data_IF_698046070949
#
_entry.id   IF_698046070949
#
_cell.length_a   1.000
_cell.length_b   1.000
_cell.length_c   1.000
_cell.angle_alpha   90.00
_cell.angle_beta   90.00
_cell.angle_gamma   90.00
#
_symmetry.space_group_name_H-M   'P 1'
#
loop_
_entity.id
_entity.type
_entity.pdbx_description
1 polymer ?
#
# COMPACT_ATOMS: atom_id res chain seq x y z
N UNK A 1 66.97 65.51 -22.08
CA UNK A 1 66.31 63.57 -22.74
C UNK A 1 65.77 63.20 -21.97
N UNK A 2 64.46 63.97 -21.95
CA UNK A 2 63.21 63.38 -20.94
C UNK A 2 62.33 62.18 -21.73
N UNK A 3 62.21 60.95 -21.38
CA UNK A 3 61.05 60.02 -22.15
C UNK A 3 60.21 60.37 -20.70
N UNK A 4 58.64 60.40 -21.27
CA UNK A 4 57.57 60.66 -20.57
C UNK A 4 57.12 59.37 -20.91
N UNK A 5 57.09 58.31 -19.73
CA UNK A 5 56.10 57.15 -19.69
C UNK A 5 54.41 57.37 -19.60
N UNK A 6 53.61 57.21 -20.51
CA UNK A 6 52.30 57.33 -20.23
C UNK A 6 51.64 56.09 -19.91
N UNK A 7 50.97 55.82 -18.51
CA UNK A 7 50.62 54.86 -17.87
C UNK A 7 48.97 54.54 -18.74
N UNK A 8 48.72 53.90 -19.29
CA UNK A 8 47.57 53.42 -19.62
C UNK A 8 46.80 52.50 -18.34
N UNK A 9 45.68 52.96 -17.54
CA UNK A 9 44.99 52.27 -16.85
C UNK A 9 44.13 51.56 -17.70
N UNK A 10 44.18 50.11 -17.73
CA UNK A 10 43.26 48.89 -18.00
C UNK A 10 42.01 48.63 -17.18
N UNK A 11 40.52 49.57 -16.85
CA UNK A 11 39.51 49.23 -16.30
C UNK A 11 39.26 48.04 -16.85
N UNK A 12 39.22 46.51 -15.46
CA UNK A 12 38.58 45.58 -15.93
C UNK A 12 37.28 45.56 -14.93
N UNK A 13 36.29 45.81 -16.45
CA UNK A 13 34.52 45.49 -15.76
C UNK A 13 34.56 44.32 -15.55
N UNK A 14 34.86 43.86 -14.25
CA UNK A 14 34.13 42.07 -13.87
C UNK A 14 32.48 42.05 -14.33
N UNK A 15 31.92 41.53 -15.26
CA UNK A 15 30.80 41.07 -15.18
C UNK A 15 30.95 40.11 -14.44
N UNK A 16 30.08 40.13 -13.12
CA UNK A 16 29.46 39.02 -12.30
C UNK A 16 28.08 38.39 -12.88
N UNK A 17 28.97 37.49 -13.90
CA UNK A 17 27.44 36.48 -14.08
C UNK A 17 27.53 35.60 -12.87
N UNK A 18 26.37 36.09 -12.06
CA UNK A 18 25.48 35.57 -10.74
C UNK A 18 25.39 33.31 -11.28
N UNK A 19 26.20 32.90 -11.16
CA UNK A 19 25.49 32.30 -11.32
C UNK A 19 24.91 31.81 -9.85
N UNK A 20 23.35 32.15 -10.30
CA UNK A 20 22.64 31.55 -9.29
C UNK A 20 22.18 29.63 -9.27
N UNK A 21 23.28 29.41 -8.28
CA UNK A 21 23.80 28.16 -7.85
C UNK A 21 22.23 27.46 -7.60
N UNK A 22 21.37 27.03 -8.48
CA UNK A 22 20.47 25.97 -7.82
C UNK A 22 20.56 25.07 -6.57
N UNK A 23 20.17 25.89 -5.54
CA UNK A 23 20.13 25.29 -4.09
C UNK A 23 19.84 24.29 -4.85
N UNK A 24 20.66 22.83 -4.39
CA UNK A 24 20.11 21.30 -4.98
C UNK A 24 18.56 20.93 -3.72
N UNK A 25 17.40 21.26 -4.25
CA UNK A 25 16.46 20.78 -3.32
C UNK A 25 16.65 19.73 -2.81
N UNK A 26 17.01 19.46 -1.31
CA UNK A 26 17.01 18.07 -0.85
C UNK A 26 15.80 17.21 -0.68
N UNK A 27 16.90 15.69 -1.01
CA UNK A 27 15.74 15.02 -1.47
C UNK A 27 14.87 14.44 -0.38
N UNK A 28 13.43 14.47 -0.69
CA UNK A 28 12.35 13.69 -0.10
C UNK A 28 12.58 12.34 0.77
N UNK A 29 12.92 12.48 1.59
CA UNK A 29 12.71 11.09 2.40
C UNK A 29 12.00 9.96 2.71
N UNK A 30 11.17 9.37 1.75
CA UNK A 30 10.35 7.82 3.01
C UNK A 30 10.45 7.03 3.16
N UNK A 31 9.95 6.25 4.13
CA UNK A 31 10.13 4.93 5.09
C UNK A 31 8.71 4.46 5.35
N UNK A 32 8.86 3.21 5.41
CA UNK A 32 7.95 2.34 5.89
C UNK A 32 7.01 1.55 5.17
N UNK A 33 5.54 1.12 4.77
CA UNK A 33 5.24 0.07 4.45
C UNK A 33 5.41 -0.29 3.49
N UNK A 34 5.52 -1.54 2.33
CA UNK A 34 5.86 -2.05 0.87
C UNK A 34 4.69 -1.93 -0.06
N UNK A 35 3.32 -1.93 0.87
CA UNK A 35 2.25 -1.27 0.01
C UNK A 35 2.65 0.01 -0.43
N UNK A 36 3.06 1.22 -0.09
CA UNK A 36 2.72 2.19 -0.61
C UNK A 36 4.18 2.29 -1.58
N UNK A 37 5.47 1.85 -1.05
CA UNK A 37 6.53 2.05 -1.51
C UNK A 37 6.73 1.37 -2.85
N UNK A 38 6.00 0.43 -3.63
CA UNK A 38 5.55 0.18 -4.80
C UNK A 38 5.14 1.10 -5.66
N UNK A 39 4.08 1.90 -5.37
CA UNK A 39 3.49 2.88 -6.35
C UNK A 39 4.25 3.92 -6.23
N UNK A 40 4.85 4.54 -5.03
CA UNK A 40 5.69 5.54 -4.92
C UNK A 40 7.09 5.59 -5.64
N UNK A 41 7.74 4.32 -5.96
CA UNK A 41 8.71 3.88 -6.48
C UNK A 41 8.13 4.05 -8.03
N UNK A 42 7.16 4.04 -8.44
CA UNK A 42 6.67 4.52 -9.93
C UNK A 42 6.28 5.91 -9.95
N UNK A 43 6.27 6.72 -9.47
CA UNK A 43 6.58 7.98 -9.38
C UNK A 43 7.69 8.57 -9.03
N UNK A 44 8.70 8.14 -8.44
CA UNK A 44 10.14 8.77 -8.92
C UNK A 44 10.56 9.46 -10.02
N UNK A 45 10.24 8.36 -11.26
CA UNK A 45 10.86 9.21 -12.41
C UNK A 45 9.88 10.42 -12.73
N UNK A 46 8.53 10.46 -12.85
CA UNK A 46 8.10 11.79 -13.20
C UNK A 46 7.95 12.94 -11.84
N UNK A 47 8.24 12.84 -10.63
CA UNK A 47 8.44 13.75 -10.03
C UNK A 47 9.73 14.40 -9.60
N UNK A 48 10.77 13.76 -10.36
CA UNK A 48 12.31 14.21 -10.96
C UNK A 48 12.05 14.81 -12.17
N UNK A 49 11.58 13.90 -13.11
CA UNK A 49 11.55 15.16 -14.45
C UNK A 49 10.23 16.28 -14.19
N UNK A 50 9.09 15.57 -13.81
CA UNK A 50 8.09 16.85 -14.45
C UNK A 50 7.81 17.68 -13.42
N UNK A 51 8.56 17.51 -11.80
CA UNK A 51 8.06 18.33 -10.76
C UNK A 51 9.37 18.77 -9.96
N UNK A 52 10.57 18.33 -10.27
CA UNK A 52 11.80 18.63 -9.86
C UNK A 52 12.17 18.35 -8.79
N UNK A 53 11.46 17.29 -7.88
CA UNK A 53 11.57 16.71 -6.36
C UNK A 53 12.17 15.41 -6.70
N UNK A 54 13.61 15.43 -5.98
CA UNK A 54 14.19 14.16 -5.64
C UNK A 54 13.09 13.11 -4.75
N UNK A 55 13.05 11.96 -4.67
CA UNK A 55 12.47 10.91 -3.80
C UNK A 55 13.17 9.78 -3.10
N UNK A 56 13.94 9.96 -2.73
CA UNK A 56 14.44 8.85 -1.62
C UNK A 56 13.42 7.72 -0.73
N UNK A 57 13.14 6.27 -1.62
CA UNK A 57 12.43 5.22 -0.81
C UNK A 57 13.33 4.51 0.03
N UNK A 58 13.15 3.91 1.25
CA UNK A 58 13.44 3.13 2.23
C UNK A 58 11.93 2.01 2.27
N UNK A 59 11.92 0.88 1.45
CA UNK A 59 10.72 0.42 1.53
C UNK A 59 10.93 -1.04 2.78
N UNK A 60 10.24 -1.16 3.35
CA UNK A 60 10.19 -2.17 5.02
C UNK A 60 10.20 -1.59 6.00
N UNK A 61 9.82 -2.56 6.84
CA UNK A 61 9.00 -2.43 8.30
C UNK A 61 7.51 -2.15 8.85
N UNK A 62 7.25 -1.73 7.56
CA UNK A 62 5.82 -1.46 7.52
C UNK A 62 5.61 -0.06 8.67
N UNK A 63 4.51 -0.17 8.79
CA UNK A 63 3.61 1.72 9.57
C UNK A 63 4.72 1.91 10.65
N UNK A 64 5.07 1.12 11.68
CA UNK A 64 5.63 1.65 12.84
C UNK A 64 7.26 2.07 12.27
N UNK A 65 8.00 1.61 11.42
CA UNK A 65 8.97 2.07 11.36
C UNK A 65 9.26 3.29 10.44
N UNK A 66 8.30 3.66 9.70
CA UNK A 66 7.85 4.41 9.00
C UNK A 66 7.46 6.18 10.27
N UNK A 67 6.94 5.45 10.82
CA UNK A 67 6.39 6.00 11.89
C UNK A 67 7.76 7.06 12.92
N UNK A 68 8.55 5.69 13.32
CA UNK A 68 9.77 6.18 13.92
C UNK A 68 10.44 6.62 13.11
N UNK A 69 11.06 6.30 12.33
CA UNK A 69 11.85 7.54 11.42
C UNK A 69 11.15 8.74 10.87
N UNK A 70 10.00 9.14 10.79
CA UNK A 70 9.40 10.41 10.70
C UNK A 70 9.62 10.88 12.47
N UNK A 71 9.18 10.45 13.64
CA UNK A 71 9.42 11.11 14.62
C UNK A 71 10.54 11.07 14.86
N UNK A 72 11.78 11.29 14.31
CA UNK A 72 13.13 10.93 14.45
C UNK A 72 13.61 11.81 13.53
N UNK A 73 13.07 12.27 12.88
CA UNK A 73 13.32 13.51 11.46
C UNK A 73 14.43 12.45 10.76
N UNK A 74 14.52 11.22 10.56
CA UNK A 74 15.41 10.60 9.59
C UNK A 74 14.62 10.20 8.46
N UNK A 75 13.28 10.75 8.24
CA UNK A 75 12.70 10.70 6.81
C UNK A 75 11.90 12.49 7.10
N UNK A 76 11.12 12.68 6.03
CA UNK A 76 10.66 13.64 6.01
C UNK A 76 8.89 13.03 6.01
N UNK A 77 8.87 11.78 5.75
CA UNK A 77 7.48 10.90 5.08
C UNK A 77 7.56 9.39 5.01
N UNK A 78 6.31 9.52 6.06
CA UNK A 78 5.47 7.99 6.30
C UNK A 78 4.75 7.37 5.69
N UNK A 79 5.24 6.22 5.18
CA UNK A 79 4.27 5.40 4.72
C UNK A 79 3.34 4.80 5.28
N UNK A 80 2.36 4.72 5.60
CA UNK A 80 1.48 3.81 6.45
C UNK A 80 0.05 2.97 5.83
N UNK A 81 -0.16 1.74 6.67
CA UNK A 81 -1.15 0.85 6.09
C UNK A 81 -1.86 0.47 6.95
N UNK A 82 -2.18 1.46 7.95
CA UNK A 82 -3.30 1.66 9.15
C UNK A 82 -3.59 3.10 9.86
N UNK A 83 -4.79 3.49 10.25
CA UNK A 83 -4.70 4.22 10.73
C UNK A 83 -3.60 4.93 12.24
N UNK A 84 -3.54 6.29 12.19
CA UNK A 84 -3.06 6.75 13.49
C UNK A 84 -3.74 6.34 14.42
N UNK A 85 -2.79 5.65 15.82
CA UNK A 85 -3.74 5.47 17.58
C UNK A 85 -3.15 6.63 17.75
N UNK A 86 -3.97 7.07 18.72
CA UNK A 86 -3.17 7.26 20.19
C UNK A 86 -2.20 7.41 21.21
N UNK A 87 -1.39 6.24 20.65
CA UNK A 87 -0.36 5.10 21.34
C UNK A 87 0.95 6.11 20.06
N UNK A 88 0.53 5.79 19.02
CA UNK A 88 1.50 6.90 18.05
C UNK A 88 1.91 8.16 18.20
N UNK A 89 0.85 9.12 18.38
CA UNK A 89 0.65 10.31 19.00
C UNK A 89 1.19 10.41 20.17
N UNK A 90 1.16 9.55 21.52
CA UNK A 90 1.80 9.62 22.73
C UNK A 90 3.68 9.70 22.06
N UNK A 91 3.76 8.51 21.46
CA UNK A 91 5.33 8.17 21.14
C UNK A 91 5.85 9.39 20.63
N UNK A 92 5.31 10.42 20.03
CA UNK A 92 5.93 11.49 19.03
C UNK A 92 5.49 12.53 19.68
N UNK A 93 5.56 13.22 20.65
CA UNK A 93 4.68 14.14 21.04
C UNK A 93 4.92 15.56 20.57
N UNK A 94 6.21 15.62 20.44
CA UNK A 94 7.22 17.06 19.21
C UNK A 94 6.39 16.84 17.85
N UNK A 95 6.23 16.04 17.82
CA UNK A 95 5.61 15.80 15.72
C UNK A 95 4.20 15.71 16.15
N UNK A 96 3.46 16.67 15.08
CA UNK A 96 2.45 17.14 14.47
C UNK A 96 1.92 16.30 13.54
N UNK A 97 1.77 15.02 13.71
CA UNK A 97 1.59 14.31 12.61
C UNK A 97 0.02 14.20 11.80
N UNK A 98 0.19 14.34 10.89
CA UNK A 98 -0.93 14.69 9.55
C UNK A 98 -0.48 13.53 9.19
N UNK A 99 -1.82 12.90 8.61
CA UNK A 99 -2.16 12.02 7.52
C UNK A 99 -3.24 12.41 6.23
N UNK A 100 -2.51 12.26 5.23
CA UNK A 100 -2.95 12.28 3.67
C UNK A 100 -3.38 11.08 3.48
N UNK A 101 -4.67 10.75 3.25
CA UNK A 101 -5.25 9.41 2.48
C UNK A 101 -4.67 9.55 1.40
N UNK A 102 -3.78 8.16 0.56
CA UNK A 102 -3.88 7.82 -0.83
C UNK A 102 -4.63 7.23 -1.71
N UNK A 103 -5.37 6.29 -0.76
CA UNK A 103 -6.04 4.79 -1.40
C UNK A 103 -6.29 4.01 -0.23
N UNK A 104 -6.93 2.76 -0.59
CA UNK A 104 -7.20 1.77 0.21
C UNK A 104 -6.95 0.67 -0.38
N UNK A 105 -6.08 -0.51 0.35
CA UNK A 105 -6.05 -1.54 -0.15
C UNK A 105 -7.40 -2.88 0.36
N UNK A 106 -7.72 -3.20 -0.68
CA UNK A 106 -8.87 -4.28 -0.67
C UNK A 106 -8.59 -5.48 -0.86
N UNK A 107 -8.80 -6.48 -0.20
CA UNK A 107 -8.45 -8.11 -0.31
C UNK A 107 -9.60 -8.83 -0.58
N UNK A 108 -9.81 -9.94 -1.07
CA UNK A 108 -11.04 -11.23 -1.00
C UNK A 108 -10.31 -12.58 -1.06
N UNK A 109 -10.58 -13.60 -0.11
CA UNK A 109 -10.16 -14.92 -0.57
C UNK A 109 -11.20 -15.28 -1.57
N UNK A 110 -10.17 -15.19 -2.94
CA UNK A 110 -10.41 -15.58 -4.13
C UNK A 110 -10.56 -17.07 -4.28
N UNK A 111 -11.65 -17.88 -4.69
CA UNK A 111 -11.55 -19.28 -4.90
C UNK A 111 -11.80 -19.43 -6.90
N UNK A 112 -11.43 -20.69 -6.70
CA UNK A 112 -11.70 -21.75 -8.49
C UNK A 112 -13.00 -21.44 -8.62
N UNK A 113 -14.02 -21.59 -9.67
CA UNK A 113 -15.08 -21.74 -10.23
C UNK A 113 -15.99 -23.18 -9.82
N UNK A 114 -14.72 -24.23 -9.12
CA UNK A 114 -15.42 -25.33 -8.86
C UNK A 114 -16.01 -25.32 -7.27
N UNK A 115 -15.14 -24.37 -6.82
CA UNK A 115 -15.24 -24.43 -5.33
C UNK A 115 -16.61 -23.08 -5.08
N UNK A 116 -16.66 -22.39 -5.24
CA UNK A 116 -18.16 -21.29 -6.02
C UNK A 116 -19.32 -22.10 -6.66
N UNK A 117 -19.37 -23.11 -7.62
CA UNK A 117 -20.26 -23.52 -7.86
C UNK A 117 -20.96 -24.88 -6.86
N UNK A 118 -19.64 -25.26 -6.21
CA UNK A 118 -20.35 -26.10 -5.17
C UNK A 118 -20.73 -25.61 -3.93
N UNK A 119 -21.39 -24.38 -3.91
CA UNK A 119 -22.29 -24.10 -2.94
C UNK A 119 -21.66 -23.13 -2.27
N UNK A 120 -20.24 -23.01 -2.20
CA UNK A 120 -19.22 -22.37 -0.78
C UNK A 120 -19.54 -20.52 -0.89
N UNK A 121 -19.77 -19.93 -0.32
CA UNK A 121 -20.02 -18.32 -0.41
C UNK A 121 -19.75 -17.62 0.45
N UNK A 122 -19.13 -18.14 1.81
CA UNK A 122 -18.47 -17.27 2.52
C UNK A 122 -17.83 -18.09 3.90
N UNK A 123 -16.83 -17.50 4.51
CA UNK A 123 -15.50 -18.33 5.60
C UNK A 123 -15.77 -17.32 6.59
N UNK A 124 -15.73 -17.70 7.99
CA UNK A 124 -15.38 -17.25 9.06
C UNK A 124 -14.40 -17.37 9.33
N UNK A 125 -13.56 -16.35 10.52
CA UNK A 125 -12.01 -15.46 10.44
C UNK A 125 -11.25 -17.49 10.67
N UNK A 126 -12.24 -18.33 11.98
CA UNK A 126 -11.78 -19.38 11.93
C UNK A 126 -11.54 -20.45 11.00
N UNK A 127 -12.65 -20.39 10.32
CA UNK A 127 -12.28 -21.39 8.88
C UNK A 127 -11.26 -21.08 8.30
N UNK A 128 -11.19 -19.71 7.67
CA UNK A 128 -9.93 -19.62 6.80
C UNK A 128 -8.67 -19.64 7.58
N UNK A 129 -8.81 -19.33 8.76
CA UNK A 129 -7.22 -19.85 9.86
C UNK A 129 -6.91 -21.14 9.68
N UNK A 130 -8.34 -21.77 9.54
CA UNK A 130 -7.87 -23.27 9.57
C UNK A 130 -7.41 -23.71 8.25
N UNK A 131 -7.78 -23.23 7.43
CA UNK A 131 -7.31 -23.85 6.07
C UNK A 131 -5.78 -23.02 5.84
N UNK A 132 -5.52 -22.06 6.11
CA UNK A 132 -4.06 -21.66 6.20
C UNK A 132 -3.19 -22.12 7.06
N UNK A 133 -3.28 -23.04 7.99
CA UNK A 133 -2.81 -23.76 8.97
C UNK A 133 -2.72 -25.31 8.78
N UNK A 134 -3.45 -25.15 7.94
CA UNK A 134 -3.44 -26.61 6.96
C UNK A 134 -4.27 -27.76 7.97
N UNK A 135 -5.10 -27.07 9.38
CA UNK A 135 -6.20 -27.97 9.81
C UNK A 135 -7.64 -28.25 8.97
N UNK A 136 -7.84 -28.01 7.84
CA UNK A 136 -8.61 -27.62 7.17
C UNK A 136 -7.97 -27.98 5.76
N UNK A 137 -8.34 -29.05 5.05
CA UNK A 137 -7.58 -29.41 3.49
C UNK A 137 -8.46 -30.10 2.81
N UNK A 138 -9.81 -29.66 2.69
CA UNK A 138 -11.14 -30.07 2.05
C UNK A 138 -12.06 -29.04 1.75
N UNK A 139 -12.96 -28.70 1.19
CA UNK A 139 -13.72 -27.85 1.00
C UNK A 139 -14.85 -28.06 1.95
N UNK A 140 -15.20 -29.56 1.63
CA UNK A 140 -16.71 -30.04 2.59
C UNK A 140 -16.40 -29.72 3.89
N UNK A 141 -15.11 -29.69 4.64
CA UNK A 141 -15.29 -29.73 6.08
C UNK A 141 -15.77 -28.01 6.40
N UNK A 142 -16.06 -27.24 5.82
CA UNK A 142 -16.30 -25.48 5.63
C UNK A 142 -18.20 -25.26 4.92
N UNK A 143 -18.68 -26.48 4.40
CA UNK A 143 -19.51 -26.83 3.45
C UNK A 143 -19.59 -26.07 1.79
N UNK A 144 -18.39 -26.80 1.09
CA UNK A 144 -18.27 -26.71 0.06
C UNK A 144 -18.13 -28.11 -0.53
N UNK A 145 -17.56 -28.20 -1.72
CA UNK A 145 -17.68 -29.20 -2.27
C UNK A 145 -16.63 -30.42 -1.88
N UNK A 146 -16.99 -31.64 -1.99
CA UNK A 146 -15.89 -32.92 -1.33
C UNK A 146 -14.57 -32.54 -2.71
N UNK A 147 -13.38 -31.85 -2.19
CA UNK A 147 -12.51 -31.14 -3.30
C UNK A 147 -11.39 -30.99 -2.35
N UNK A 148 -10.11 -31.28 -2.69
CA UNK A 148 -9.15 -31.04 -1.88
C UNK A 148 -8.78 -29.63 -1.80
N UNK A 149 -8.33 -28.45 -0.71
CA UNK A 149 -8.28 -27.51 -0.83
C UNK A 149 -6.37 -27.10 -1.43
N UNK A 150 -6.20 -26.13 -2.30
CA UNK A 150 -4.99 -25.54 -3.06
C UNK A 150 -4.90 -24.43 -2.68
N UNK A 151 -4.30 -24.10 -1.24
CA UNK A 151 -3.88 -22.76 -1.00
C UNK A 151 -2.38 -22.36 -2.40
N UNK A 152 -2.81 -20.71 -2.23
CA UNK A 152 -2.04 -19.91 -3.13
C UNK A 152 -1.76 -18.95 -2.22
N UNK A 153 0.03 -18.59 -1.97
CA UNK A 153 -0.07 -17.15 -0.75
C UNK A 153 1.33 -16.07 -0.96
N UNK A 154 1.07 -15.24 -0.84
CA UNK A 154 2.22 -14.41 -1.02
C UNK A 154 3.18 -14.78 0.54
N UNK A 155 4.25 -14.34 -0.15
CA UNK A 155 5.26 -14.20 1.04
C UNK A 155 5.51 -13.84 2.17
N UNK A 156 6.01 -14.28 3.06
CA UNK A 156 5.93 -13.52 4.85
C UNK A 156 6.48 -11.70 4.10
N UNK A 157 5.84 -11.38 4.63
CA UNK A 157 6.59 -9.66 4.63
C UNK A 157 6.08 -8.94 3.40
N UNK A 158 5.03 -9.58 2.83
CA UNK A 158 4.26 -8.66 1.79
C UNK A 158 2.85 -8.32 1.96
N UNK A 159 2.57 -7.07 1.99
CA UNK A 159 1.48 -6.35 2.03
C UNK A 159 0.28 -7.85 2.43
N UNK A 160 -0.21 -8.26 1.49
CA UNK A 160 -0.99 -9.39 1.14
C UNK A 160 -1.02 -10.09 2.30
N UNK A 161 -0.48 -10.70 2.80
CA UNK A 161 0.34 -11.74 4.23
C UNK A 161 0.08 -10.94 5.25
N UNK A 162 0.71 -9.32 5.64
CA UNK A 162 0.56 -8.56 6.81
C UNK A 162 -1.13 -8.74 7.16
N UNK A 163 -1.90 -8.06 6.29
CA UNK A 163 -3.40 -7.85 6.20
C UNK A 163 -3.94 -9.09 6.73
N UNK A 164 -3.85 -10.03 6.46
CA UNK A 164 -4.61 -11.53 6.63
C UNK A 164 -4.28 -12.19 7.49
N UNK A 165 -2.72 -12.17 8.12
CA UNK A 165 -1.85 -12.14 9.52
C UNK A 165 -2.80 -11.01 10.68
N UNK A 166 -3.07 -9.89 10.49
CA UNK A 166 -3.80 -9.14 11.41
C UNK A 166 -5.14 -9.33 11.70
N UNK A 167 -5.79 -9.53 10.66
CA UNK A 167 -7.19 -9.96 10.90
C UNK A 167 -7.17 -11.31 11.31
N UNK A 168 -6.81 -12.64 11.32
CA UNK A 168 -6.40 -14.00 11.45
C UNK A 168 -5.83 -13.82 13.21
N UNK A 169 -4.80 -13.06 13.77
CA UNK A 169 -4.06 -13.28 14.94
C UNK A 169 -3.92 -12.08 15.62
N UNK A 170 -4.42 -10.55 15.10
CA UNK A 170 -5.00 -9.51 15.44
C UNK A 170 -3.41 -8.90 15.80
N UNK A 171 -2.41 -9.68 15.78
CA UNK A 171 -0.85 -9.09 15.30
C UNK A 171 -0.31 -10.23 14.54
N UNK A 172 0.47 -9.16 13.57
CA UNK A 172 1.45 -9.96 12.20
C UNK A 172 2.45 -10.83 12.77
N UNK A 173 2.98 -10.50 14.42
CA UNK A 173 4.29 -11.87 14.49
C UNK A 173 3.20 -13.09 15.16
N UNK A 174 2.05 -13.07 15.63
CA UNK A 174 1.74 -14.24 16.21
C UNK A 174 1.33 -14.96 15.20
N UNK A 175 1.23 -14.82 13.85
CA UNK A 175 1.16 -15.75 12.51
C UNK A 175 2.21 -16.83 12.42
N UNK A 176 1.45 -18.07 12.59
CA UNK A 176 2.26 -19.21 11.84
C UNK A 176 3.09 -18.81 10.47
N UNK A 177 3.95 -20.16 9.92
CA UNK A 177 4.17 -20.52 8.76
C UNK A 177 3.14 -20.78 8.45
N UNK A 178 2.40 -20.14 7.52
CA UNK A 178 1.15 -21.21 6.82
C UNK A 178 1.83 -21.85 5.55
N UNK A 179 0.94 -22.86 5.46
CA UNK A 179 1.23 -24.06 4.27
C UNK A 179 0.56 -24.26 2.80
N UNK A 180 1.07 -23.66 2.13
CA UNK A 180 0.65 -23.03 1.40
C UNK A 180 1.71 -22.85 -0.16
N UNK A 181 1.46 -23.15 -1.09
CA UNK A 181 2.33 -23.06 -2.25
C UNK A 181 2.28 -21.27 -2.66
N UNK A 182 3.68 -20.75 -2.61
CA UNK A 182 4.05 -19.49 -2.64
C UNK A 182 3.63 -19.07 -4.14
N UNK A 183 3.28 -17.57 -4.41
CA UNK A 183 3.25 -17.09 -5.51
C UNK A 183 4.26 -16.14 -5.52
N UNK A 184 5.08 -15.51 -6.83
CA UNK A 184 5.43 -14.31 -6.48
C UNK A 184 4.75 -12.89 -6.73
N UNK A 185 3.41 -13.23 -7.18
CA UNK A 185 2.17 -11.57 -7.43
C UNK A 185 1.11 -11.81 -7.58
N UNK A 186 0.33 -11.14 -8.10
CA UNK A 186 -1.22 -11.22 -8.42
C UNK A 186 -1.35 -11.46 -9.33
N UNK A 187 -0.67 -11.44 -10.66
CA UNK A 187 -0.87 -11.66 -12.31
C UNK A 187 -0.40 -13.66 -11.97
N UNK A 188 0.30 -13.89 -10.90
CA UNK A 188 0.65 -15.80 -10.88
C UNK A 188 -0.51 -16.07 -10.14
N UNK A 189 -0.64 -15.67 -9.09
CA UNK A 189 -1.49 -16.36 -8.29
C UNK A 189 -3.12 -16.37 -9.02
N UNK A 190 -3.75 -15.36 -9.84
CA UNK A 190 -4.79 -15.30 -10.65
C UNK A 190 -5.02 -16.24 -11.86
N UNK A 191 -3.88 -16.51 -12.44
CA UNK A 191 -3.56 -17.22 -13.31
C UNK A 191 -3.84 -18.78 -13.29
N UNK A 192 -2.69 -18.89 -12.14
CA UNK A 192 -2.59 -20.23 -11.24
C UNK A 192 -4.19 -20.69 -10.69
N UNK A 193 -4.99 -19.92 -10.09
CA UNK A 193 -6.37 -20.24 -9.58
C UNK A 193 -7.35 -20.44 -10.55
N UNK A 194 -7.32 -19.98 -11.76
CA UNK A 194 -8.35 -19.86 -12.94
C UNK A 194 -7.89 -21.25 -13.74
N UNK A 195 -7.10 -21.71 -13.36
CA UNK A 195 -7.00 -23.36 -14.20
C UNK A 195 -6.83 -24.59 -12.94
N UNK A 196 -6.87 -24.04 -11.35
CA UNK A 196 -6.24 -25.20 -10.48
C UNK A 196 -7.89 -25.33 -10.06
N UNK A 197 -8.67 -26.69 -9.98
CA UNK A 197 -9.51 -26.81 -8.81
C UNK A 197 -9.05 -27.16 -7.67
N UNK A 198 -10.10 -26.55 -7.44
CA UNK A 198 -9.71 -26.31 -5.44
C UNK A 198 -8.92 -25.26 -4.62
N UNK A 199 -8.63 -24.38 -5.93
CA UNK A 199 -8.07 -23.63 -5.51
C UNK A 199 -8.46 -22.21 -4.69
N UNK A 200 -7.47 -21.45 -3.65
CA UNK A 200 -7.45 -20.45 -3.17
C UNK A 200 -6.57 -19.30 -2.85
N UNK A 201 -6.87 -18.03 -3.35
CA UNK A 201 -5.91 -16.90 -2.74
C UNK A 201 -6.33 -15.69 -2.57
N UNK A 202 -5.28 -14.96 -1.55
CA UNK A 202 -6.32 -13.54 -1.47
C UNK A 202 -5.96 -12.65 -2.67
N UNK A 203 -6.48 -11.68 -3.36
CA UNK A 203 -6.59 -11.22 -4.80
C UNK A 203 -7.33 -10.31 -4.10
N UNK A 204 -6.79 -8.54 -4.77
CA UNK A 204 -7.62 -7.57 -5.19
C UNK A 204 -9.38 -8.22 -5.60
N UNK A 205 -10.46 -7.91 -5.21
CA UNK A 205 -11.56 -7.96 -5.85
C UNK A 205 -11.81 -7.45 -7.45
N UNK A 206 -10.87 -6.38 -8.08
CA UNK A 206 -10.89 -6.46 -8.95
C UNK A 206 -10.68 -7.48 -9.72
N UNK A 207 -9.75 -8.49 -9.69
CA UNK A 207 -9.11 -9.85 -10.01
C UNK A 207 -10.31 -11.05 -9.71
N UNK A 208 -11.25 -10.95 -8.87
CA UNK A 208 -12.18 -11.63 -8.96
C UNK A 208 -13.17 -11.55 -9.68
N UNK A 209 -14.34 -11.98 -10.03
CA UNK A 209 -15.52 -11.90 -10.76
C UNK A 209 -14.89 -12.26 -12.22
N UNK A 210 -13.89 -12.43 -12.29
CA UNK A 210 -13.54 -12.61 -14.01
C UNK A 210 -13.42 -13.87 -14.23
N UNK A 211 -13.82 -14.11 -15.37
CA UNK A 211 -14.42 -15.70 -16.21
C UNK A 211 -14.33 -16.76 -14.80
N UNK A 212 -13.61 -17.41 -14.08
CA UNK A 212 -13.59 -18.38 -13.21
C UNK A 212 -13.09 -18.57 -12.07
N UNK A 213 -12.74 -16.93 -11.62
CA UNK A 213 -12.81 -16.66 -10.25
C UNK A 213 -13.39 -15.99 -9.37
N UNK A 214 -13.83 -16.03 -8.28
CA UNK A 214 -15.09 -15.90 -7.58
C UNK A 214 -14.41 -15.19 -6.14
N UNK A 215 -15.02 -13.87 -5.38
CA UNK A 215 -14.58 -13.30 -4.15
C UNK A 215 -15.90 -14.34 -3.17
N UNK A 216 -15.35 -14.71 -2.17
CA UNK A 216 -16.17 -15.35 -0.55
C UNK A 216 -16.49 -13.61 0.19
N UNK A 217 -17.44 -14.44 0.61
CA UNK A 217 -18.05 -12.98 1.56
C UNK A 217 -16.87 -13.39 3.23
N UNK A 218 -17.03 -12.84 3.93
CA UNK A 218 -16.35 -13.44 5.47
C UNK A 218 -17.38 -12.58 6.51
N UNK A 219 -17.34 -13.90 7.10
CA UNK A 219 -18.54 -13.95 8.13
C UNK A 219 -18.43 -12.63 9.13
N UNK A 220 -18.99 -11.69 9.65
CA UNK A 220 -18.78 -11.11 10.53
C UNK A 220 -19.29 -11.77 11.91
N UNK A 221 -18.79 -11.23 12.95
CA UNK A 221 -19.08 -11.59 14.55
C UNK A 221 -20.95 -11.94 14.97
N UNK A 222 -21.04 -12.14 13.94
CA UNK A 222 -22.95 -12.17 14.10
C UNK A 222 -23.37 -13.79 13.11
N UNK A 223 -22.21 -13.73 12.15
CA UNK A 223 -22.30 -15.19 11.41
C UNK A 223 -23.11 -14.13 9.94
N UNK A 224 -22.99 -13.04 10.12
CA UNK A 224 -23.98 -12.91 8.58
C UNK A 224 -22.47 -12.30 7.26
N UNK A 225 -22.85 -12.38 5.98
CA UNK A 225 -22.27 -12.58 5.19
C UNK A 225 -21.56 -10.67 5.28
N UNK A 226 -19.91 -10.63 5.01
CA UNK A 226 -19.68 -9.65 4.80
C UNK A 226 -19.06 -9.20 3.17
N UNK A 227 -19.65 -9.11 2.01
CA UNK A 227 -18.57 -8.59 0.43
C UNK A 227 -17.77 -8.02 0.53
N UNK A 228 -16.62 -8.34 -0.21
CA UNK A 228 -15.55 -7.72 -0.77
C UNK A 228 -15.58 -6.41 -1.60
N UNK A 229 -16.65 -5.76 -0.85
CA UNK A 229 -16.61 -4.36 -1.57
C UNK A 229 -16.19 -3.01 -1.19
N UNK A 230 -16.09 -1.99 -2.03
CA UNK A 230 -15.25 -0.88 -1.89
C UNK A 230 -16.08 0.00 -0.54
N UNK A 231 -17.74 0.16 -0.47
CA UNK A 231 -18.72 0.46 0.49
C UNK A 231 -18.47 -0.37 1.71
N UNK A 232 -17.88 -1.66 1.94
CA UNK A 232 -17.80 -2.52 2.83
C UNK A 232 -16.61 -1.91 3.47
N UNK A 233 -15.67 -1.78 2.49
CA UNK A 233 -14.38 -1.64 3.11
C UNK A 233 -14.29 -0.18 3.75
N UNK A 234 -14.68 0.92 3.39
CA UNK A 234 -14.96 2.16 3.34
C UNK A 234 -15.80 2.93 4.54
N UNK A 235 -16.32 1.56 4.73
CA UNK A 235 -17.33 1.87 6.40
C UNK A 235 -16.47 1.16 7.22
N UNK A 236 -15.25 0.49 7.05
CA UNK A 236 -14.16 -0.23 8.02
C UNK A 236 -15.38 -1.91 8.56
N UNK A 237 -16.73 -2.25 7.75
CA UNK A 237 -17.31 -3.39 7.68
C UNK A 237 -16.49 -4.42 7.86
N UNK A 238 -15.12 -4.45 6.45
CA UNK A 238 -14.65 -5.69 5.87
C UNK A 238 -13.64 -6.02 6.17
N UNK A 239 -12.70 -6.90 6.68
CA UNK A 239 -11.52 -6.80 7.44
C UNK A 239 -10.40 -6.93 6.81
N UNK A 240 -10.41 -7.23 5.61
CA UNK A 240 -9.26 -7.53 4.64
C UNK A 240 -9.66 -6.29 3.67
N UNK A 241 -9.35 -4.80 4.58
CA UNK A 241 -9.01 -3.89 3.90
C UNK A 241 -8.06 -3.03 4.81
N UNK A 242 -7.41 -1.98 4.52
CA UNK A 242 -6.40 -1.07 4.98
C UNK A 242 -6.78 0.15 4.24
N UNK A 243 -6.36 1.37 5.12
CA UNK A 243 -6.04 2.48 4.29
C UNK A 243 -4.41 2.66 4.20
N UNK A 244 -4.09 3.50 2.89
CA UNK A 244 -2.96 3.99 2.72
C UNK A 244 -2.92 5.50 2.61
N UNK A 245 -1.70 5.35 3.61
CA UNK A 245 -1.44 6.45 4.50
C UNK A 245 -0.10 7.20 4.28
N UNK A 246 0.12 8.61 3.47
CA UNK A 246 1.68 9.76 3.97
C UNK A 246 1.07 10.10 5.24
N UNK A 247 1.83 10.29 5.95
CA UNK A 247 1.54 10.89 6.93
C UNK A 247 3.69 11.87 7.29
N UNK A 248 3.53 13.12 8.08
CA UNK A 248 3.63 13.98 7.77
C UNK A 248 4.29 14.47 9.18
N UNK A 249 4.99 15.22 9.47
CA UNK A 249 4.95 15.91 10.64
C UNK A 249 4.76 17.31 10.09
N UNK A 250 3.49 17.62 10.71
CA UNK A 250 2.51 19.49 10.62
C UNK A 250 2.02 19.18 9.01
N UNK A 251 2.00 20.17 8.73
CA UNK A 251 1.23 20.29 7.09
C UNK A 251 2.34 20.55 6.39
N UNK A 252 2.30 19.53 5.15
CA UNK A 252 3.23 19.45 4.57
C UNK A 252 3.21 20.70 3.64
N UNK A 253 4.74 21.33 3.41
CA UNK A 253 5.40 22.28 2.38
C UNK A 253 6.66 21.97 1.78
N UNK A 254 6.82 22.74 1.02
CA UNK A 254 8.12 22.84 0.00
C UNK A 254 7.71 21.51 -0.91
N UNK A 255 9.17 20.68 -0.78
CA UNK A 255 9.08 19.61 -1.76
C UNK A 255 8.35 18.31 -1.44
N UNK A 256 7.67 17.88 0.16
CA UNK A 256 6.96 17.16 1.23
C UNK A 256 5.34 17.21 0.39
N UNK A 257 5.25 18.39 0.65
CA UNK A 257 3.74 18.88 -0.29
C UNK A 257 3.71 18.72 -1.29
N UNK A 258 4.93 18.57 -2.82
CA UNK A 258 4.48 18.57 -4.33
C UNK A 258 4.66 16.65 -4.08
N UNK A 259 5.16 16.06 -3.60
CA UNK A 259 5.29 14.66 -3.17
C UNK A 259 3.51 14.19 -2.86
N UNK A 260 3.13 14.64 -1.72
CA UNK A 260 2.13 14.68 -1.18
C UNK A 260 0.78 14.51 -2.21
N UNK A 261 0.80 16.28 -2.56
CA UNK A 261 -0.12 16.37 -3.93
C UNK A 261 0.02 15.64 -4.96
N UNK A 262 0.96 15.23 -5.77
CA UNK A 262 1.19 14.33 -6.71
C UNK A 262 0.40 13.48 -6.36
N UNK A 263 0.73 12.32 -5.34
CA UNK A 263 0.00 11.14 -4.84
C UNK A 263 -1.32 11.17 -5.08
N UNK A 264 -2.17 12.20 -4.81
CA UNK A 264 -3.44 12.53 -4.86
C UNK A 264 -3.87 13.23 -5.75
N UNK A 265 -3.34 13.65 -7.12
CA UNK A 265 -3.57 13.79 -8.44
C UNK A 265 -4.03 12.71 -9.32
N UNK A 266 -4.78 13.20 -10.17
CA UNK A 266 -4.92 12.00 -11.04
C UNK A 266 -3.99 11.28 -11.69
N UNK A 267 -2.52 11.31 -11.87
CA UNK A 267 -1.36 10.57 -12.21
C UNK A 267 -1.13 10.40 -11.22
N UNK A 268 -0.52 10.68 -10.02
CA UNK A 268 -0.63 8.91 -8.48
C UNK A 268 -1.68 8.41 -8.46
N UNK A 269 -2.79 8.87 -8.64
CA UNK A 269 -4.15 7.97 -8.37
C UNK A 269 -4.25 6.51 -9.47
N UNK A 270 -3.51 7.16 -10.32
CA UNK A 270 -3.27 6.08 -11.48
C UNK A 270 -2.49 4.62 -11.35
N UNK A 271 -1.37 5.22 -10.38
CA UNK A 271 -0.35 4.66 -10.12
C UNK A 271 -0.93 3.70 -8.96
N UNK A 272 -1.65 4.30 -8.26
CA UNK A 272 -2.46 3.52 -6.71
C UNK A 272 -3.16 2.34 -7.89
N UNK A 273 -4.16 2.70 -8.66
CA UNK A 273 -5.15 1.52 -9.52
C UNK A 273 -4.14 0.59 -9.83
N UNK A 274 -2.93 0.89 -10.70
CA UNK A 274 -1.98 -0.09 -11.09
C UNK A 274 -1.80 -1.25 -10.54
N UNK A 275 -1.55 -0.92 -8.93
CA UNK A 275 -1.37 -2.21 -7.87
C UNK A 275 -2.53 -2.99 -7.05
N UNK A 276 -3.78 -2.66 -7.98
CA UNK A 276 -5.02 -3.11 -7.67
C UNK A 276 -5.64 -2.38 -6.38
N UNK A 277 -4.97 -1.52 -6.17
CA UNK A 277 -5.68 -0.21 -4.81
C UNK A 277 -6.46 0.45 -5.00
N UNK A 278 -7.93 0.43 -4.28
CA UNK A 278 -9.07 1.43 -4.43
C UNK A 278 -8.29 3.13 -4.68
N UNK A 279 -8.32 3.71 -5.35
CA UNK A 279 -8.33 5.07 -5.22
C UNK A 279 -9.09 6.50 -4.75
N UNK A 280 -8.91 7.62 -4.30
CA UNK A 280 -9.48 8.33 -3.82
C UNK A 280 -11.34 8.67 -4.45
N UNK A 281 -11.53 8.71 -5.54
CA UNK A 281 -12.50 9.09 -6.76
C UNK A 281 -13.39 7.86 -5.64
N UNK A 282 -12.93 6.65 -5.87
CA UNK A 282 -14.04 5.76 -5.83
C UNK A 282 -14.53 5.29 -4.21
N UNK A 283 -13.52 5.93 -3.38
CA UNK A 283 -13.64 5.82 -1.66
C UNK A 283 -14.51 7.07 -1.86
N UNK A 284 -14.76 8.47 -2.19
CA UNK A 284 -15.21 9.36 -1.90
C UNK A 284 -16.93 8.70 -2.59
N UNK A 285 -16.83 8.23 -3.64
CA UNK A 285 -18.03 7.69 -4.83
C UNK A 285 -19.28 6.53 -3.12
N UNK A 286 -17.94 5.87 -3.09
CA UNK A 286 -18.67 5.06 -1.75
C UNK A 286 -19.76 5.73 -0.36
N UNK A 287 -18.85 6.49 0.05
CA UNK A 287 -18.86 7.14 0.79
C UNK A 287 -20.46 7.89 0.76
N UNK A 288 -20.32 8.52 -0.54
CA UNK A 288 -21.43 9.17 -0.66
C UNK A 288 -22.89 8.74 -0.99
N UNK A 289 -22.63 7.52 -1.29
CA UNK A 289 -23.90 6.59 -1.22
C UNK A 289 -24.57 5.84 0.39
N UNK A 290 -24.14 6.47 1.17
CA UNK A 290 -24.68 6.29 2.86
C UNK A 290 -26.29 6.73 2.54
#
# INVERSE_FOLDING_TARGET
MHHRLTSLLLLWVCLGAGISGAMAQDAVRACGTVSLALPMADAVVALRTEQHVDLVLRAGGGTETGLDALGTHTVDLALCSRNLTPADRADYPQAQLKTAPVGLQLLSLAVSRDVWVGGLRALSAEQARGIYEGRINNWKEVGGPDLRIRLFMAERGRGQWEIFAQWLYGEIRKAPMWNGSKVKGIEEARNTLEFTPGSCALLPPAFTDYRNLFALSILDGAGRPVQPTVANAAQGKYPLSRPLLLVTDDNPAGPVKVVVDFMVSERGQELIKRYGYIGLEELQAAQARK
#
